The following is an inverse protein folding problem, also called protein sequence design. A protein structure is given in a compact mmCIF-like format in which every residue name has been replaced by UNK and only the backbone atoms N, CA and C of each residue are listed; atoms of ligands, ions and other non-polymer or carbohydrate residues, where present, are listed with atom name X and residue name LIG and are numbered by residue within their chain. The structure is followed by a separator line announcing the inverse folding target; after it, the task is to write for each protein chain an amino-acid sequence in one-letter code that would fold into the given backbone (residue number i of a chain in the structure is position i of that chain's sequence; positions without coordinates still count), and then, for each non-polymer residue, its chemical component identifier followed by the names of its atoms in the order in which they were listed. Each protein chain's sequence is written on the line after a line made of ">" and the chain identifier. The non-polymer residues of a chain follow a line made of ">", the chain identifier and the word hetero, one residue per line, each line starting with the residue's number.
data_IF_944621781816
#
_entry.id   IF_944621781816
#
_cell.length_a   1.000
_cell.length_b   1.000
_cell.length_c   1.000
_cell.angle_alpha   90.00
_cell.angle_beta   90.00
_cell.angle_gamma   90.00
#
_symmetry.space_group_name_H-M   'P 1'
#
loop_
_entity.id
_entity.type
_entity.pdbx_description
1 polymer ?
#
# COMPACT_ATOMS: atom_id res chain seq x y z
N UNK A 1 44.07 22.78 -51.45
CA UNK A 1 42.60 23.53 -52.05
C UNK A 1 42.18 22.99 -50.63
N UNK A 2 41.60 23.99 -49.56
CA UNK A 2 40.93 23.54 -48.50
C UNK A 2 39.37 23.81 -48.41
N UNK A 3 38.96 22.13 -48.00
CA UNK A 3 37.26 22.33 -48.47
C UNK A 3 37.11 22.54 -46.96
N UNK A 4 35.93 23.97 -46.42
CA UNK A 4 35.47 24.45 -45.55
C UNK A 4 34.21 23.05 -45.40
N UNK A 5 34.21 23.49 -44.20
CA UNK A 5 32.52 22.35 -43.71
C UNK A 5 31.74 23.57 -43.35
N UNK A 6 30.55 23.26 -43.50
CA UNK A 6 29.67 24.55 -43.08
C UNK A 6 28.79 24.61 -41.57
N UNK A 7 29.15 25.62 -40.99
CA UNK A 7 29.15 25.40 -39.66
C UNK A 7 27.06 25.22 -39.44
N UNK A 8 26.95 24.27 -38.84
CA UNK A 8 25.50 24.13 -38.23
C UNK A 8 25.24 25.09 -37.67
N UNK A 9 24.49 26.28 -37.74
CA UNK A 9 23.85 26.71 -36.66
C UNK A 9 22.55 26.17 -35.74
N UNK A 10 23.51 25.39 -34.18
CA UNK A 10 22.64 24.62 -33.60
C UNK A 10 21.95 26.00 -33.08
N UNK A 11 20.75 26.43 -32.96
CA UNK A 11 19.60 26.86 -32.89
C UNK A 11 19.21 25.94 -31.44
N UNK A 12 20.14 26.56 -30.33
CA UNK A 12 19.74 25.76 -28.93
C UNK A 12 17.93 26.39 -28.81
N UNK A 13 17.09 25.20 -28.99
CA UNK A 13 15.97 25.27 -28.91
C UNK A 13 15.89 25.50 -27.42
N UNK A 14 15.71 26.50 -26.79
CA UNK A 14 15.37 26.58 -25.03
C UNK A 14 13.67 26.57 -25.27
N UNK A 15 13.48 25.20 -24.85
CA UNK A 15 12.42 24.88 -24.39
C UNK A 15 11.58 24.66 -22.88
N UNK A 16 10.99 25.60 -22.52
CA UNK A 16 10.80 26.14 -21.13
C UNK A 16 10.55 25.00 -20.44
N UNK A 17 11.72 24.22 -19.51
CA UNK A 17 12.24 23.46 -18.72
C UNK A 17 11.29 23.52 -17.21
N UNK A 18 10.72 24.96 -17.34
CA UNK A 18 9.57 24.88 -16.02
C UNK A 18 8.44 24.63 -16.69
N UNK A 19 7.63 24.13 -17.08
CA UNK A 19 6.29 23.57 -17.39
C UNK A 19 6.47 22.09 -17.23
N UNK A 20 7.08 20.73 -17.90
CA UNK A 20 7.56 20.12 -17.52
C UNK A 20 7.83 19.65 -16.08
N UNK A 21 8.57 20.04 -15.85
CA UNK A 21 8.91 19.71 -13.86
C UNK A 21 7.87 19.97 -13.62
N UNK A 22 7.14 21.49 -13.15
CA UNK A 22 5.36 21.53 -12.94
C UNK A 22 4.37 20.23 -13.40
N UNK A 23 4.35 19.88 -14.55
CA UNK A 23 3.51 19.06 -14.84
C UNK A 23 3.81 17.74 -13.94
N UNK A 24 5.27 16.97 -13.97
CA UNK A 24 5.76 16.29 -13.03
C UNK A 24 5.87 15.94 -11.52
N UNK A 25 6.14 17.59 -11.28
CA UNK A 25 4.85 17.37 -9.25
C UNK A 25 3.97 17.33 -9.39
N UNK A 26 2.87 17.78 -10.34
CA UNK A 26 1.16 17.68 -10.19
C UNK A 26 0.81 15.97 -9.98
N UNK A 27 1.57 15.59 -11.01
CA UNK A 27 1.56 14.12 -11.33
C UNK A 27 1.43 13.22 -10.32
N UNK A 28 2.90 13.44 -9.70
CA UNK A 28 3.30 12.65 -8.42
C UNK A 28 2.00 13.03 -7.04
N UNK A 29 2.00 14.60 -7.21
CA UNK A 29 1.41 14.51 -6.00
C UNK A 29 -0.62 13.89 -6.15
N UNK A 30 -1.07 14.09 -7.79
CA UNK A 30 -2.07 13.27 -7.98
C UNK A 30 -2.14 11.28 -7.61
N UNK A 31 -1.01 11.17 -7.84
CA UNK A 31 -0.10 9.32 -7.36
C UNK A 31 -0.75 9.17 -5.82
N UNK A 32 0.03 10.04 -5.38
CA UNK A 32 -0.25 9.74 -3.52
C UNK A 32 -1.17 10.32 -2.83
N UNK A 33 -1.81 11.61 -3.59
CA UNK A 33 -3.12 11.25 -3.13
C UNK A 33 -3.84 10.05 -3.30
N UNK A 34 -4.05 9.72 -4.60
CA UNK A 34 -4.81 8.47 -5.06
C UNK A 34 -4.35 7.27 -3.80
N UNK A 35 -3.38 7.08 -3.89
CA UNK A 35 -2.79 6.16 -2.93
C UNK A 35 -3.05 6.32 -1.39
N UNK A 36 -2.94 7.59 -0.45
CA UNK A 36 -3.21 7.50 0.14
C UNK A 36 -4.65 7.07 0.97
N UNK A 37 -5.86 7.45 0.27
CA UNK A 37 -7.29 7.27 -0.33
C UNK A 37 -7.32 6.13 -0.27
N UNK A 38 -6.73 5.03 -0.97
CA UNK A 38 -6.81 3.34 -1.25
C UNK A 38 -6.33 2.94 0.06
N UNK A 39 -4.69 3.92 0.91
CA UNK A 39 -4.59 3.18 1.83
C UNK A 39 -5.27 2.80 3.30
N UNK A 40 -5.68 4.87 3.08
CA UNK A 40 -6.85 4.88 4.36
C UNK A 40 -8.13 3.85 4.38
N UNK A 41 -8.50 3.58 3.07
CA UNK A 41 -9.38 2.67 2.72
C UNK A 41 -10.06 1.22 3.06
N UNK A 42 -8.10 0.94 2.63
CA UNK A 42 -7.96 -0.34 2.64
C UNK A 42 -7.63 -0.78 4.78
N UNK A 43 -6.76 -0.13 5.28
CA UNK A 43 -6.90 -0.34 6.67
C UNK A 43 -8.08 -0.03 7.52
N UNK A 44 -8.91 0.55 7.19
CA UNK A 44 -10.16 0.63 7.63
C UNK A 44 -10.80 -0.35 7.01
N UNK A 45 -10.70 -1.24 6.85
CA UNK A 45 -11.46 -1.96 6.15
C UNK A 45 -11.19 -3.42 6.60
N UNK A 46 -9.42 -3.48 7.28
CA UNK A 46 -8.72 -4.90 7.45
C UNK A 46 -9.26 -4.78 9.30
N UNK A 47 -8.56 -3.61 9.47
CA UNK A 47 -9.15 -3.38 11.11
C UNK A 47 -10.32 -3.40 11.76
N UNK A 48 -11.30 -3.39 10.94
CA UNK A 48 -13.25 -3.78 10.81
C UNK A 48 -12.94 -5.37 10.50
N UNK A 49 -12.56 -6.16 10.30
CA UNK A 49 -12.52 -7.84 10.11
C UNK A 49 -11.56 -7.99 11.51
N UNK A 50 -10.53 -7.61 12.07
CA UNK A 50 -9.66 -7.57 12.85
C UNK A 50 -10.35 -7.62 14.24
N UNK A 51 -11.56 -6.61 14.43
CA UNK A 51 -11.79 -6.21 15.34
C UNK A 51 -12.97 -7.42 15.75
N UNK A 52 -13.58 -7.80 14.20
CA UNK A 52 -15.04 -8.94 14.38
C UNK A 52 -14.06 -9.97 14.73
N UNK A 53 -12.79 -10.53 13.95
CA UNK A 53 -12.56 -11.64 14.60
C UNK A 53 -11.82 -11.96 15.95
N UNK A 54 -11.68 -10.36 16.97
CA UNK A 54 -11.50 -10.67 17.97
C UNK A 54 -12.47 -10.86 19.16
N UNK A 55 -13.66 -10.24 18.69
CA UNK A 55 -14.91 -10.35 19.18
C UNK A 55 -15.21 -11.67 19.67
N UNK A 56 -15.99 -11.48 20.64
CA UNK A 56 -16.35 -13.17 21.35
C UNK A 56 -17.81 -14.01 20.72
N UNK A 57 -18.47 -12.12 20.33
CA UNK A 57 -19.75 -12.60 19.39
C UNK A 57 -19.67 -12.90 18.15
N UNK A 58 -18.41 -13.66 17.82
CA UNK A 58 -18.57 -13.73 16.03
C UNK A 58 -18.52 -15.01 15.53
N UNK A 59 -19.57 -15.48 14.71
CA UNK A 59 -19.89 -16.85 14.41
C UNK A 59 -18.53 -16.96 13.13
N UNK A 60 -17.95 -18.04 13.87
CA UNK A 60 -16.90 -18.81 13.18
C UNK A 60 -16.70 -17.88 11.39
N UNK A 61 -15.87 -17.04 11.39
CA UNK A 61 -15.62 -16.27 10.00
C UNK A 61 -15.24 -17.41 9.18
N UNK A 62 -16.45 -17.28 7.98
CA UNK A 62 -16.47 -17.49 7.25
C UNK A 62 -15.33 -17.45 5.92
N UNK A 63 -14.33 -18.69 6.35
CA UNK A 63 -12.91 -19.00 5.78
C UNK A 63 -13.48 -19.02 4.03
N UNK A 64 -14.48 -18.78 3.35
CA UNK A 64 -14.69 -19.20 2.31
C UNK A 64 -14.50 -17.63 1.25
N UNK A 65 -14.55 -16.61 2.26
CA UNK A 65 -13.71 -15.42 1.95
C UNK A 65 -12.93 -14.81 1.37
N UNK A 66 -11.88 -16.03 1.87
CA UNK A 66 -10.31 -16.04 1.67
C UNK A 66 -9.79 -16.70 0.41
N UNK A 67 -10.56 -17.35 -0.02
CA UNK A 67 -10.76 -18.37 -1.31
C UNK A 67 -11.07 -17.48 -2.46
N UNK A 68 -11.83 -16.74 -2.51
CA UNK A 68 -11.58 -15.37 -3.82
C UNK A 68 -10.82 -14.50 -3.83
N UNK A 69 -9.85 -14.41 -2.91
CA UNK A 69 -8.78 -13.29 -3.14
C UNK A 69 -7.53 -13.67 -3.31
N UNK A 70 -7.29 -12.81 -5.04
CA UNK A 70 -5.78 -12.61 -5.31
C UNK A 70 -4.80 -12.91 -4.72
N UNK A 71 -3.40 -13.52 -4.92
CA UNK A 71 -2.71 -13.60 -4.45
C UNK A 71 -1.75 -12.49 -3.73
N UNK A 72 -1.82 -11.26 -4.37
CA UNK A 72 -0.99 -10.19 -3.66
C UNK A 72 -2.51 -8.96 -2.86
N UNK A 73 -3.92 -10.14 -3.13
CA UNK A 73 -4.23 -8.90 -1.89
C UNK A 73 -4.11 -9.74 -0.56
N UNK A 74 -3.78 -11.32 -0.60
CA UNK A 74 -3.15 -12.31 0.44
C UNK A 74 -1.79 -11.79 1.28
N UNK A 75 -0.85 -11.65 -0.11
CA UNK A 75 0.10 -10.91 0.66
C UNK A 75 0.11 -9.75 1.41
N UNK A 76 -0.72 -8.69 1.18
CA UNK A 76 -0.89 -7.14 1.53
C UNK A 76 -1.46 -7.29 2.96
N UNK A 77 -2.61 -8.40 2.72
CA UNK A 77 -3.14 -8.47 4.20
C UNK A 77 -2.19 -9.09 5.26
N UNK A 78 -1.71 -9.84 4.99
CA UNK A 78 -0.17 -10.63 5.87
C UNK A 78 0.62 -9.86 6.60
N UNK A 79 1.03 -8.90 5.39
CA UNK A 79 1.84 -7.15 5.68
C UNK A 79 1.48 -6.46 6.74
N UNK A 80 0.14 -6.26 6.25
CA UNK A 80 -0.63 -5.05 7.13
C UNK A 80 -0.95 -5.70 8.55
N UNK A 81 -1.04 -7.28 8.78
CA UNK A 81 -1.10 -7.91 9.89
C UNK A 81 -0.02 -7.55 10.83
N UNK A 82 1.22 -7.48 9.99
CA UNK A 82 2.52 -8.02 11.00
C UNK A 82 2.70 -6.42 11.14
N UNK A 83 1.98 -5.00 10.52
CA UNK A 83 2.10 -4.01 10.67
C UNK A 83 1.54 -3.75 12.11
N UNK A 84 0.15 -4.31 12.16
CA UNK A 84 -0.40 -4.39 13.34
C UNK A 84 -0.53 -4.44 14.32
N UNK A 85 -0.08 -5.73 14.40
CA UNK A 85 0.64 -6.59 15.58
C UNK A 85 2.20 -5.29 16.08
N UNK A 86 2.78 -5.39 15.04
CA UNK A 86 3.62 -3.89 15.58
C UNK A 86 3.51 -3.32 16.51
N UNK A 87 2.26 -2.06 16.19
CA UNK A 87 1.58 -1.01 16.57
C UNK A 87 1.39 -1.59 18.26
N UNK A 88 0.34 -2.36 18.37
CA UNK A 88 -0.20 -3.22 19.38
C UNK A 88 0.89 -2.75 20.39
N UNK A 89 1.80 -3.66 20.14
CA UNK A 89 3.39 -4.17 20.78
C UNK A 89 4.15 -2.90 21.39
N UNK A 90 3.90 -1.73 20.60
CA UNK A 90 4.54 -0.30 20.48
C UNK A 90 3.14 0.39 21.56
N UNK A 91 2.34 0.04 21.57
CA UNK A 91 0.88 0.37 22.39
C UNK A 91 0.88 -0.01 23.66
N UNK A 92 1.31 -0.95 23.91
CA UNK A 92 1.36 -2.21 25.24
C UNK A 92 0.56 -2.84 25.06
N UNK A 93 -0.18 -3.51 24.29
CA UNK A 93 -1.07 -3.91 24.01
C UNK A 93 -1.05 -5.32 23.65
N UNK A 94 0.42 -6.47 24.43
CA UNK A 94 0.73 -7.58 23.84
C UNK A 94 -0.19 -8.58 23.92
N UNK A 95 -1.01 -8.63 25.60
CA UNK A 95 -2.49 -9.78 25.13
C UNK A 95 -3.14 -9.41 24.13
N UNK A 96 -3.24 -8.23 23.80
CA UNK A 96 -4.26 -7.95 22.10
C UNK A 96 -3.62 -8.79 20.78
N UNK A 97 -1.95 -8.26 21.27
CA UNK A 97 -1.45 -9.14 19.85
C UNK A 97 -1.32 -10.63 20.16
N UNK A 98 -1.20 -10.64 20.85
CA UNK A 98 -0.79 -12.33 21.49
C UNK A 98 -2.24 -13.24 20.63
N UNK A 99 -3.48 -12.65 21.30
CA UNK A 99 -4.97 -13.01 20.92
C UNK A 99 -4.79 -12.82 19.37
N UNK A 100 -4.75 -11.56 19.07
CA UNK A 100 -4.71 -11.83 17.08
C UNK A 100 -3.75 -12.68 16.23
N UNK A 101 -2.80 -12.94 16.97
CA UNK A 101 -1.86 -13.76 16.19
C UNK A 101 -2.33 -15.22 16.16
N UNK A 102 -2.69 -15.49 17.61
CA UNK A 102 -3.21 -16.91 18.07
C UNK A 102 -4.61 -16.93 17.25
N UNK A 103 -5.53 -16.27 16.85
CA UNK A 103 -6.12 -16.95 16.17
C UNK A 103 -6.25 -16.76 14.59
N UNK A 104 -5.02 -16.21 14.26
CA UNK A 104 -4.02 -16.84 12.69
C UNK A 104 -3.93 -18.18 12.60
N UNK A 105 -3.00 -18.99 13.46
CA UNK A 105 -2.59 -20.01 13.60
C UNK A 105 -3.95 -21.03 13.60
N UNK A 106 -4.65 -20.90 14.23
CA UNK A 106 -6.32 -21.78 14.38
C UNK A 106 -6.91 -21.49 13.09
N UNK A 107 -7.05 -20.40 11.91
CA UNK A 107 -7.31 -20.73 10.92
C UNK A 107 -6.73 -21.26 9.86
N UNK A 108 -5.10 -21.72 10.33
CA UNK A 108 -4.11 -22.60 9.54
C UNK A 108 -4.27 -23.93 9.65
N UNK A 109 -4.13 -24.55 10.52
CA UNK A 109 -4.83 -25.68 11.20
C UNK A 109 -6.09 -26.77 11.21
N UNK A 110 -6.70 -26.12 10.42
CA UNK A 110 -7.91 -26.86 10.38
C UNK A 110 -8.01 -27.19 8.26
#
# INVERSE_FOLDING_TARGET
>A
MEKRRPRVDQKISEVPSGQSAQQHQTHLDSIFMLLEENIVTFVKNELKKIQKLLSPDYPECSESQRKDEDEEQRSSREAFLKITLHFLRRMKQDELADRLQSSKMISLKI
#
